data_IF_653627599337
#
_entry.id   IF_653627599337
#
_cell.length_a   1.000
_cell.length_b   1.000
_cell.length_c   1.000
_cell.angle_alpha   90.00
_cell.angle_beta   90.00
_cell.angle_gamma   90.00
#
_symmetry.space_group_name_H-M   'P 1'
#
loop_
_entity.id
_entity.type
_entity.pdbx_description
1 polymer ?
#
# COMPACT_ATOMS: atom_id res chain seq x y z
N UNK A 1 24.56 0.39 -0.92
CA UNK A 1 24.73 0.96 -2.05
C UNK A 1 22.75 1.06 -2.01
N UNK A 2 22.50 2.36 -3.00
CA UNK A 2 21.37 2.73 -2.76
C UNK A 2 20.44 1.76 -4.30
N UNK A 3 19.31 0.78 -3.91
CA UNK A 3 19.28 0.15 -4.68
C UNK A 3 17.82 0.67 -5.71
N UNK A 4 16.94 1.70 -5.88
CA UNK A 4 16.42 2.34 -6.10
C UNK A 4 17.01 4.07 -6.86
N UNK A 5 17.94 3.91 -7.24
CA UNK A 5 18.66 4.86 -7.28
C UNK A 5 18.12 5.10 -8.37
N UNK A 6 17.65 6.53 -8.87
CA UNK A 6 17.33 6.97 -10.44
C UNK A 6 15.67 6.39 -10.71
N UNK A 7 15.10 5.70 -9.65
CA UNK A 7 13.83 5.24 -9.93
C UNK A 7 12.65 6.21 -9.74
N UNK A 8 11.61 6.34 -10.00
CA UNK A 8 10.18 7.25 -9.52
C UNK A 8 9.09 6.03 -8.98
N UNK A 9 8.65 6.61 -7.39
CA UNK A 9 7.41 5.05 -7.53
C UNK A 9 6.45 6.75 -6.25
N UNK A 10 5.65 5.89 -6.75
CA UNK A 10 4.22 6.97 -6.45
C UNK A 10 3.76 5.91 -5.51
N UNK A 11 3.63 6.49 -4.05
CA UNK A 11 2.94 5.72 -3.06
C UNK A 11 1.31 6.32 -2.47
N UNK A 12 0.34 5.48 -2.81
CA UNK A 12 -1.03 6.35 -2.67
C UNK A 12 -1.08 6.03 -1.38
N UNK A 13 -2.42 7.11 -0.49
CA UNK A 13 -2.27 7.59 0.94
C UNK A 13 -1.36 7.21 1.90
N UNK A 14 -0.68 7.92 1.47
CA UNK A 14 1.37 7.90 1.84
C UNK A 14 1.37 9.20 3.08
N UNK A 15 -0.26 9.65 3.52
CA UNK A 15 0.37 10.72 4.29
C UNK A 15 -0.10 10.51 5.90
N UNK A 16 -0.26 9.38 6.12
CA UNK A 16 0.52 8.64 7.36
C UNK A 16 0.82 6.93 7.45
N UNK A 17 0.80 6.63 8.73
CA UNK A 17 0.62 4.91 8.85
C UNK A 17 1.91 4.06 7.85
N UNK A 18 1.71 2.91 7.20
CA UNK A 18 2.59 2.11 6.52
C UNK A 18 2.83 2.98 5.07
N UNK A 19 1.81 3.08 4.48
CA UNK A 19 2.26 4.24 3.16
C UNK A 19 3.41 5.00 3.34
N UNK A 20 3.18 6.03 4.82
CA UNK A 20 4.09 7.60 5.19
C UNK A 20 5.65 6.49 4.89
N UNK A 21 5.42 5.33 6.00
CA UNK A 21 6.67 4.45 5.97
C UNK A 21 7.46 3.82 4.78
N UNK A 22 6.56 3.47 3.52
CA UNK A 22 7.35 3.14 2.31
C UNK A 22 7.67 3.90 1.82
N UNK A 23 6.98 5.61 2.04
CA UNK A 23 7.82 6.21 1.27
C UNK A 23 8.91 6.48 1.07
N UNK A 24 8.96 6.75 3.23
CA UNK A 24 10.49 7.44 3.64
C UNK A 24 11.85 6.18 3.42
N UNK A 25 10.84 4.96 3.35
CA UNK A 25 12.05 3.41 2.22
C UNK A 25 12.49 3.76 1.55
N UNK A 26 11.69 3.91 0.63
CA UNK A 26 11.92 4.29 -0.97
C UNK A 26 12.68 5.40 -1.28
N UNK A 27 12.40 6.53 -0.94
CA UNK A 27 13.09 7.48 -1.24
C UNK A 27 14.64 7.41 -0.29
N UNK A 28 14.82 6.50 0.85
CA UNK A 28 16.21 6.56 1.94
C UNK A 28 16.94 5.40 1.15
N UNK A 29 16.59 5.05 -0.30
CA UNK A 29 17.13 3.51 -1.35
C UNK A 29 17.22 4.75 -2.72
N UNK A 30 16.87 5.76 -2.70
CA UNK A 30 17.27 6.64 -3.55
C UNK A 30 16.43 7.26 -4.50
N UNK A 31 15.14 6.20 -4.56
CA UNK A 31 13.85 6.47 -5.48
C UNK A 31 13.27 8.26 -4.99
N UNK A 32 12.88 9.24 -6.13
CA UNK A 32 12.07 10.17 -5.81
C UNK A 32 10.40 9.55 -5.72
N UNK A 33 10.01 9.94 -4.79
CA UNK A 33 8.61 9.47 -4.98
C UNK A 33 7.74 10.43 -4.28
N UNK A 34 6.38 10.26 -5.36
CA UNK A 34 4.92 11.37 -4.79
C UNK A 34 4.13 10.24 -4.07
N UNK A 35 4.17 11.17 -3.12
CA UNK A 35 3.24 10.72 -1.94
C UNK A 35 2.22 11.37 -1.80
N UNK A 36 1.32 10.35 -2.39
CA UNK A 36 -0.16 10.84 -2.44
C UNK A 36 -0.90 10.81 -1.45
N UNK A 37 -2.18 11.94 -1.14
CA UNK A 37 -3.34 12.05 0.06
C UNK A 37 -4.15 12.63 -0.92
N UNK A 38 -5.55 11.81 0.07
CA UNK A 38 -6.81 11.88 -0.34
C UNK A 38 -7.25 13.68 0.24
N UNK A 39 -7.02 13.62 2.01
CA UNK A 39 -7.91 14.63 2.87
C UNK A 39 -6.46 15.19 3.16
N UNK A 40 -5.70 14.52 3.80
CA UNK A 40 -4.63 15.01 4.71
C UNK A 40 -3.31 15.53 4.60
N UNK A 41 -3.65 16.56 3.60
CA UNK A 41 -2.51 17.72 3.24
C UNK A 41 -1.15 17.69 3.73
N UNK A 42 -1.38 18.16 4.73
CA UNK A 42 -0.24 18.81 6.15
C UNK A 42 0.47 16.60 6.66
N UNK A 43 -0.57 16.11 6.63
CA UNK A 43 0.25 14.90 6.78
C UNK A 43 1.26 14.67 6.00
N UNK A 44 0.70 14.15 4.42
CA UNK A 44 1.47 14.32 2.98
C UNK A 44 2.90 15.25 3.16
N UNK A 45 3.01 16.72 3.50
CA UNK A 45 3.94 17.48 3.85
C UNK A 45 4.59 17.39 4.21
N UNK A 46 4.45 17.18 5.70
CA UNK A 46 5.57 16.42 7.13
C UNK A 46 6.01 15.12 6.45
N UNK A 47 5.64 14.17 5.73
CA UNK A 47 6.45 13.11 4.93
C UNK A 47 7.29 13.44 3.83
N UNK A 48 7.12 14.17 3.16
CA UNK A 48 7.90 15.06 1.70
C UNK A 48 9.14 16.38 2.78
N UNK A 49 8.49 16.36 3.84
CA UNK A 49 9.78 17.19 4.32
C UNK A 49 10.97 16.31 5.42
N UNK A 50 9.79 15.39 5.89
CA UNK A 50 11.21 14.20 6.37
C UNK A 50 12.28 13.44 5.83
N UNK A 51 10.99 13.51 4.35
CA UNK A 51 12.14 12.76 3.08
C UNK A 51 13.09 13.84 2.44
N UNK A 52 12.95 14.67 2.67
CA UNK A 52 14.02 15.95 2.07
C UNK A 52 15.35 16.18 3.19
N UNK A 53 14.54 16.48 4.71
CA UNK A 53 15.63 15.96 5.56
C UNK A 53 16.97 15.40 6.05
N UNK A 54 16.30 13.79 5.21
CA UNK A 54 17.17 12.44 5.22
C UNK A 54 17.79 13.21 3.60
N UNK A 55 17.81 14.31 2.93
CA UNK A 55 18.87 14.20 1.63
C UNK A 55 17.77 13.14 0.78
N UNK A 56 16.36 12.78 0.56
CA UNK A 56 15.68 12.11 -0.52
C UNK A 56 14.95 13.48 -1.35
N UNK A 57 13.96 12.95 -2.41
CA UNK A 57 13.26 13.49 -3.17
C UNK A 57 11.92 13.39 -3.16
N UNK A 58 10.95 14.23 -2.75
CA UNK A 58 9.68 13.88 -3.00
C UNK A 58 8.46 14.99 -3.25
N UNK A 59 7.34 14.66 -3.43
CA UNK A 59 6.55 15.73 -3.68
C UNK A 59 5.18 14.67 -3.35
N UNK A 60 4.42 15.95 -2.61
CA UNK A 60 2.82 15.73 -2.07
C UNK A 60 1.75 15.89 -3.20
N UNK A 61 0.91 14.87 -3.70
CA UNK A 61 -0.03 15.06 -4.41
C UNK A 61 -1.38 14.30 -3.83
N UNK A 62 -2.75 16.06 -4.03
CA UNK A 62 -3.69 15.22 -3.87
C UNK A 62 -4.32 14.42 -4.95
N UNK A 63 -5.57 13.93 -4.81
CA UNK A 63 -6.10 12.76 -5.50
C UNK A 63 -6.56 11.50 -4.43
N UNK A 64 -8.02 11.46 -4.80
CA UNK A 64 -8.78 10.29 -4.62
C UNK A 64 -8.98 9.28 -5.35
N UNK A 65 -8.33 7.92 -5.09
CA UNK A 65 -7.80 7.24 -5.88
C UNK A 65 -9.19 6.50 -6.49
N UNK A 66 -10.29 6.53 -5.71
CA UNK A 66 -11.59 5.95 -6.35
C UNK A 66 -12.37 6.80 -7.47
N UNK A 67 -11.79 7.78 -7.82
CA UNK A 67 -12.09 8.81 -8.71
C UNK A 67 -10.81 8.60 -9.90
N UNK A 68 -11.00 8.26 -11.03
CA UNK A 68 -10.52 7.80 -12.77
C UNK A 68 -9.77 9.03 -12.61
N UNK A 69 -10.11 10.22 -13.09
CA UNK A 69 -9.30 11.36 -13.29
C UNK A 69 -8.26 11.91 -11.72
N UNK A 70 -8.58 11.80 -10.71
CA UNK A 70 -7.50 11.56 -9.83
C UNK A 70 -6.53 10.87 -9.67
N UNK A 71 -6.84 9.20 -9.91
CA UNK A 71 -6.01 8.53 -10.13
C UNK A 71 -4.91 8.36 -11.50
N UNK A 72 -5.43 8.92 -12.66
CA UNK A 72 -4.68 9.70 -13.72
C UNK A 72 -3.70 10.83 -13.24
N UNK A 73 -4.37 11.76 -12.25
CA UNK A 73 -3.51 13.23 -11.88
C UNK A 73 -2.22 12.73 -11.17
N UNK A 74 -2.72 12.03 -10.43
CA UNK A 74 -1.66 11.18 -9.38
C UNK A 74 -0.50 10.71 -9.97
N UNK A 75 -0.51 9.72 -10.98
CA UNK A 75 0.50 9.32 -12.07
C UNK A 75 0.81 10.37 -12.92
N UNK A 76 0.82 11.09 -13.32
CA UNK A 76 1.10 12.23 -14.12
C UNK A 76 1.58 12.70 -13.68
N UNK A 77 1.33 13.32 -12.38
CA UNK A 77 2.62 14.19 -11.79
C UNK A 77 3.84 13.46 -11.25
N UNK A 78 3.38 12.09 -11.53
CA UNK A 78 5.15 11.48 -11.52
C UNK A 78 6.21 11.99 -12.83
N UNK A 79 5.17 11.49 -14.07
CA UNK A 79 5.85 11.77 -15.28
C UNK A 79 6.43 13.12 -15.80
N UNK A 80 5.49 13.99 -14.77
CA UNK A 80 5.85 15.54 -15.20
C UNK A 80 6.46 15.88 -14.23
N UNK A 81 6.83 15.62 -12.92
CA UNK A 81 7.82 16.35 -12.14
C UNK A 81 9.47 15.06 -12.46
N UNK A 82 8.96 14.01 -12.71
CA UNK A 82 10.22 13.09 -12.51
C UNK A 82 11.04 11.93 -14.45
N UNK A 83 9.61 12.75 -15.18
CA UNK A 83 10.08 12.47 -16.47
C UNK A 83 9.62 10.55 -16.64
N UNK A 84 9.72 9.89 -15.72
CA UNK A 84 9.25 8.20 -15.60
C UNK A 84 8.43 7.70 -14.63
N UNK A 85 7.97 6.68 -14.67
CA UNK A 85 7.44 6.36 -13.62
C UNK A 85 7.95 4.11 -13.36
N UNK A 86 8.47 3.77 -12.29
CA UNK A 86 9.55 2.66 -11.93
C UNK A 86 8.33 1.34 -10.92
N UNK A 87 7.41 2.53 -10.00
CA UNK A 87 7.43 1.49 -9.01
C UNK A 87 5.72 2.10 -8.29
N UNK A 88 4.50 1.38 -8.63
CA UNK A 88 3.55 2.05 -8.07
C UNK A 88 3.26 1.09 -6.74
N UNK A 89 2.89 1.39 -5.81
CA UNK A 89 2.14 0.92 -4.48
C UNK A 89 1.43 1.40 -4.20
N UNK A 90 0.16 0.49 -4.58
CA UNK A 90 -1.26 0.80 -3.87
C UNK A 90 -1.55 0.76 -2.24
N UNK A 91 -1.64 1.59 -1.54
CA UNK A 91 -1.41 1.39 -0.01
C UNK A 91 -3.04 2.24 0.82
N UNK A 92 -3.61 2.91 -0.45
CA UNK A 92 -5.14 3.68 -0.16
C UNK A 92 -5.62 2.72 0.11
N UNK A 93 -6.22 2.77 1.54
CA UNK A 93 -7.39 1.58 1.98
C UNK A 93 -8.33 2.33 3.43
N UNK A 94 -9.39 2.09 3.53
CA UNK A 94 -10.05 2.16 4.67
C UNK A 94 -10.54 0.87 4.98
N UNK A 95 -10.72 0.56 6.09
CA UNK A 95 -11.23 -0.45 7.16
C UNK A 95 -12.56 -0.01 8.16
N UNK A 96 -13.33 -0.41 7.98
CA UNK A 96 -14.54 -0.52 8.93
C UNK A 96 -14.83 -2.27 9.22
N UNK A 97 -15.47 -2.33 10.90
CA UNK A 97 -15.80 -3.56 11.33
C UNK A 97 -17.41 -3.25 11.79
N UNK A 98 -17.98 -4.15 11.49
CA UNK A 98 -19.06 -4.21 11.38
C UNK A 98 -19.79 -5.70 11.59
N UNK A 99 -21.04 -6.33 12.55
CA UNK A 99 -21.69 -7.41 12.54
C UNK A 99 -22.35 -7.45 11.46
N UNK A 100 -22.77 -8.28 10.65
CA UNK A 100 -22.76 -8.95 9.40
C UNK A 100 -24.97 -8.18 9.12
N UNK A 101 -25.72 -7.44 10.45
CA UNK A 101 -26.49 -7.57 10.71
C UNK A 101 -26.31 -5.64 10.19
N UNK A 102 -25.57 -5.06 10.24
CA UNK A 102 -25.01 -3.71 10.48
C UNK A 102 -24.06 -3.17 9.46
N UNK A 103 -23.86 -3.98 8.91
CA UNK A 103 -23.44 -3.37 7.09
C UNK A 103 -23.90 -3.01 6.23
N UNK A 104 -23.87 -1.69 6.16
CA UNK A 104 -24.40 -0.77 5.21
C UNK A 104 -24.23 -0.80 3.71
N UNK A 105 -25.28 0.04 2.51
CA UNK A 105 -24.39 -0.18 1.51
C UNK A 105 -23.24 0.89 1.21
N UNK A 106 -23.71 2.00 1.91
CA UNK A 106 -22.69 2.80 1.93
C UNK A 106 -21.82 2.83 2.45
N UNK A 107 -21.43 1.82 3.46
CA UNK A 107 -20.08 1.50 3.77
C UNK A 107 -19.67 0.17 2.88
N UNK A 108 -20.36 -0.77 2.41
CA UNK A 108 -19.93 -1.47 1.64
C UNK A 108 -19.21 -0.71 0.03
N UNK A 109 -20.27 0.33 -0.76
CA UNK A 109 -19.49 1.16 -1.69
C UNK A 109 -18.13 2.11 -1.32
N UNK A 110 -18.19 2.16 -0.76
CA UNK A 110 -17.03 3.29 0.24
C UNK A 110 -16.08 2.56 0.50
N UNK A 111 -15.53 1.54 0.72
CA UNK A 111 -14.94 0.33 1.35
C UNK A 111 -14.30 -0.26 -0.43
N UNK A 112 -15.54 -1.15 -1.13
CA UNK A 112 -14.76 -1.56 -2.24
C UNK A 112 -14.39 -0.18 -3.50
N UNK A 113 -15.12 0.98 -3.43
CA UNK A 113 -14.77 1.90 -4.75
C UNK A 113 -13.14 2.36 -3.77
N UNK A 114 -12.97 2.56 -2.37
CA UNK A 114 -11.26 3.28 -2.65
C UNK A 114 -10.20 2.00 -1.85
N UNK A 115 -10.73 0.59 -1.54
CA UNK A 115 -9.61 -0.38 -1.39
C UNK A 115 -9.30 -1.20 -2.92
N UNK A 116 -10.47 -1.24 -3.69
CA UNK A 116 -10.68 -2.24 -4.87
C UNK A 116 -10.84 -1.50 -6.07
N UNK A 117 -11.27 -0.48 -6.57
CA UNK A 117 -11.62 0.10 -7.49
C UNK A 117 -10.51 1.33 -7.68
N UNK A 118 -9.80 1.56 -6.34
CA UNK A 118 -8.73 2.81 -6.49
C UNK A 118 -7.47 1.40 -6.69
N UNK A 119 -6.87 0.47 -6.96
CA UNK A 119 -6.06 0.13 -7.29
C UNK A 119 -6.42 -0.31 -8.46
N UNK A 120 -7.63 -0.73 -9.03
CA UNK A 120 -7.40 -0.61 -10.58
C UNK A 120 -7.11 0.38 -11.28
N UNK A 121 -7.85 1.40 -11.16
CA UNK A 121 -7.80 2.83 -11.39
C UNK A 121 -6.07 2.90 -11.40
N UNK A 122 -6.11 2.86 -10.75
CA UNK A 122 -4.33 4.27 -10.26
C UNK A 122 -3.23 2.96 -11.24
N UNK A 123 -3.54 1.92 -11.01
CA UNK A 123 -3.03 0.71 -11.78
C UNK A 123 -3.35 0.86 -13.59
N UNK A 124 -4.36 1.18 -13.78
CA UNK A 124 -4.63 1.40 -14.96
C UNK A 124 -4.26 2.74 -15.86
N UNK A 125 -4.02 3.69 -14.94
CA UNK A 125 -3.14 4.95 -15.37
C UNK A 125 -1.76 4.26 -15.32
N UNK A 126 -1.00 3.73 -14.39
CA UNK A 126 0.29 3.57 -14.00
C UNK A 126 0.77 2.34 -15.13
N UNK A 127 -0.13 1.76 -16.02
CA UNK A 127 0.58 0.71 -16.95
C UNK A 127 0.95 1.55 -18.05
N UNK A 128 0.29 2.59 -18.16
CA UNK A 128 0.62 3.17 -19.72
C UNK A 128 1.98 3.84 -19.44
N UNK A 129 2.94 4.32 -18.28
CA UNK A 129 3.88 4.49 -18.07
C UNK A 129 5.07 4.04 -17.37
N UNK A 130 4.81 2.40 -17.24
CA UNK A 130 5.21 1.58 -16.58
C UNK A 130 6.14 0.78 -17.79
N UNK A 131 7.62 0.56 -17.71
CA UNK A 131 8.30 0.02 -18.55
C UNK A 131 9.15 -1.63 -18.31
N UNK A 132 9.73 -2.04 -18.75
CA UNK A 132 10.75 -3.40 -18.32
C UNK A 132 11.30 -2.89 -17.02
N UNK A 133 11.04 -4.08 -16.52
CA UNK A 133 11.61 -3.94 -14.79
C UNK A 133 10.94 -3.32 -13.35
N UNK A 134 9.10 -2.60 -14.32
CA UNK A 134 8.20 -1.77 -13.23
C UNK A 134 7.49 -3.03 -12.09
N UNK A 135 7.17 -2.21 -11.17
CA UNK A 135 7.09 -3.12 -10.31
C UNK A 135 6.01 -2.38 -9.74
N UNK A 136 4.51 -3.39 -9.54
CA UNK A 136 3.54 -2.76 -8.70
C UNK A 136 3.12 -3.40 -7.28
N UNK A 137 2.82 -2.95 -6.21
CA UNK A 137 2.82 -3.17 -4.80
C UNK A 137 1.60 -3.14 -4.23
N UNK A 138 0.85 -4.16 -4.01
CA UNK A 138 -0.12 -4.32 -3.81
C UNK A 138 -0.56 -4.49 -1.80
N UNK A 139 -0.96 -3.09 -0.71
CA UNK A 139 -1.14 -3.17 -0.04
C UNK A 139 -2.32 -3.97 0.35
N UNK A 140 -1.94 -5.52 0.81
CA UNK A 140 -3.44 -6.23 1.19
C UNK A 140 -3.33 -6.66 2.74
N UNK A 141 -3.97 -7.39 3.05
CA UNK A 141 -4.30 -7.60 4.65
C UNK A 141 -3.82 -9.42 4.93
N UNK A 142 -3.61 -9.88 6.17
CA UNK A 142 -3.35 -11.22 6.30
C UNK A 142 -4.88 -11.25 6.92
N UNK A 143 -5.87 -10.00 6.76
CA UNK A 143 -7.45 -10.22 6.96
C UNK A 143 -8.05 -11.28 6.13
N UNK A 144 -7.19 -11.35 5.04
CA UNK A 144 -7.62 -11.92 3.44
C UNK A 144 -7.86 -13.72 3.95
N UNK A 145 -6.53 -13.83 4.48
CA UNK A 145 -6.39 -15.59 5.15
C UNK A 145 -7.07 -15.77 6.65
N UNK A 146 -6.83 -14.85 7.73
CA UNK A 146 -7.40 -15.14 8.78
C UNK A 146 -8.69 -14.80 8.83
N UNK A 147 -9.65 -14.45 8.10
CA UNK A 147 -11.04 -13.91 8.36
C UNK A 147 -11.66 -13.66 9.41
N UNK A 148 -11.31 -12.69 9.88
CA UNK A 148 -11.90 -12.53 11.40
C UNK A 148 -13.23 -11.85 11.36
N UNK A 149 -13.94 -12.24 12.40
CA UNK A 149 -15.77 -11.49 13.07
C UNK A 149 -15.67 -10.26 12.07
N UNK A 150 -16.84 -9.72 12.18
CA UNK A 150 -17.22 -8.44 11.83
C UNK A 150 -16.20 -7.42 10.82
N UNK A 151 -15.51 -8.29 9.76
CA UNK A 151 -14.98 -7.83 8.61
C UNK A 151 -15.54 -8.44 7.46
N UNK A 152 -16.39 -8.92 7.63
CA UNK A 152 -16.73 -9.24 6.04
C UNK A 152 -16.52 -8.16 4.61
N UNK A 153 -17.01 -6.96 4.73
CA UNK A 153 -16.83 -6.11 3.50
C UNK A 153 -15.43 -5.96 3.61
N UNK A 154 -14.88 -5.27 4.79
CA UNK A 154 -13.22 -5.33 4.68
C UNK A 154 -12.00 -6.48 4.03
N UNK A 155 -12.61 -7.14 4.31
CA UNK A 155 -11.98 -9.14 3.99
C UNK A 155 -12.47 -9.43 2.73
N UNK A 156 -13.26 -8.67 2.41
CA UNK A 156 -13.85 -9.31 0.78
C UNK A 156 -13.06 -8.30 0.11
N UNK A 157 -12.64 -6.90 0.21
CA UNK A 157 -11.54 -6.21 -0.66
C UNK A 157 -10.28 -6.74 -0.68
N UNK A 158 -9.96 -7.11 0.60
CA UNK A 158 -8.85 -8.05 0.87
C UNK A 158 -8.36 -9.23 -0.24
N UNK A 159 -9.72 -10.50 -0.07
CA UNK A 159 -9.58 -11.25 -0.97
C UNK A 159 -9.46 -10.59 -2.08
N UNK A 160 -10.03 -9.87 -3.04
CA UNK A 160 -10.57 -8.85 -4.16
C UNK A 160 -8.82 -8.69 -4.64
N UNK A 161 -7.87 -8.11 -3.51
CA UNK A 161 -6.37 -7.43 -3.66
C UNK A 161 -5.84 -8.39 -4.31
N UNK A 162 -6.41 -9.96 -3.57
CA UNK A 162 -5.08 -11.04 -3.94
C UNK A 162 -5.42 -11.70 -5.74
N UNK A 163 -6.27 -11.78 -5.59
CA UNK A 163 -6.98 -12.09 -6.92
C UNK A 163 -6.90 -11.36 -8.07
N UNK A 164 -6.76 -9.84 -7.64
CA UNK A 164 -6.32 -8.72 -8.68
C UNK A 164 -4.72 -9.26 -8.76
N UNK A 165 -3.96 -9.05 -7.57
CA UNK A 165 -2.70 -9.28 -7.72
C UNK A 165 -1.91 -10.48 -8.69
N UNK A 166 -2.78 -11.69 -8.35
CA UNK A 166 -2.67 -13.01 -9.59
C UNK A 166 -3.00 -12.98 -10.96
N UNK A 167 -4.06 -12.01 -11.20
CA UNK A 167 -3.86 -11.66 -12.37
C UNK A 167 -3.48 -10.68 -13.12
N UNK A 168 -3.04 -9.58 -12.86
CA UNK A 168 -2.21 -8.74 -13.22
C UNK A 168 -0.99 -8.99 -13.55
N UNK A 169 -0.03 -9.70 -12.60
CA UNK A 169 1.10 -10.46 -12.57
C UNK A 169 1.14 -11.47 -14.22
N UNK A 170 -0.21 -12.04 -14.11
CA UNK A 170 -0.20 -12.81 -15.39
C UNK A 170 0.18 -11.74 -16.72
N UNK A 171 -1.08 -10.63 -17.12
CA UNK A 171 -1.29 -10.01 -17.72
C UNK A 171 -0.31 -9.19 -18.04
N UNK A 172 0.49 -8.74 -17.28
CA UNK A 172 2.12 -7.49 -17.37
C UNK A 172 3.42 -8.34 -17.26
N UNK A 173 3.24 -9.47 -16.91
CA UNK A 173 4.43 -10.20 -16.85
C UNK A 173 5.14 -10.32 -18.41
N UNK A 174 4.45 -10.41 -19.97
CA UNK A 174 4.68 -10.63 -21.17
C UNK A 174 5.83 -8.99 -21.09
N UNK A 175 5.56 -7.83 -20.47
CA UNK A 175 5.96 -6.58 -20.42
C UNK A 175 6.79 -6.25 -19.18
N UNK A 176 7.72 -7.92 -18.50
CA UNK A 176 8.24 -7.92 -17.43
C UNK A 176 8.11 -6.48 -16.16
N UNK A 177 6.82 -6.09 -15.99
CA UNK A 177 6.46 -5.67 -14.99
C UNK A 177 5.62 -6.71 -14.18
N UNK A 178 6.27 -6.49 -12.26
CA UNK A 178 5.76 -7.08 -12.13
C UNK A 178 4.87 -7.20 -11.13
N UNK A 179 3.88 -7.45 -10.51
CA UNK A 179 2.81 -7.53 -9.32
C UNK A 179 2.87 -8.60 -8.79
N UNK A 180 3.37 -7.76 -6.89
CA UNK A 180 2.96 -8.81 -6.00
C UNK A 180 2.03 -8.03 -4.58
N UNK A 181 1.63 -8.35 -4.10
CA UNK A 181 1.07 -8.11 -2.24
C UNK A 181 1.78 -8.17 -1.37
N UNK A 182 2.13 -7.34 -0.35
CA UNK A 182 1.91 -7.42 1.29
C UNK A 182 0.86 -7.40 1.81
N UNK A 183 1.28 -9.07 2.82
CA UNK A 183 -0.50 -8.75 3.65
C UNK A 183 -0.27 -8.59 4.97
N UNK A 184 0.34 -7.05 5.13
CA UNK A 184 0.46 -7.35 6.78
C UNK A 184 -0.65 -7.74 8.08
N UNK A 185 -0.08 -8.54 8.83
CA UNK A 185 -0.84 -8.64 10.37
C UNK A 185 -1.38 -7.29 10.71
N UNK A 186 -1.34 -7.24 12.13
CA UNK A 186 -1.87 -5.64 12.82
C UNK A 186 -0.38 -5.19 13.03
N UNK A 187 -0.68 -3.76 12.35
CA UNK A 187 0.29 -3.00 12.63
C UNK A 187 0.16 -1.65 13.52
N UNK A 188 1.39 -1.45 14.35
CA UNK A 188 0.80 0.14 14.67
C UNK A 188 1.19 1.02 14.04
N UNK A 189 0.10 1.91 13.84
CA UNK A 189 -0.28 2.89 13.14
C UNK A 189 -0.93 3.75 13.94
N UNK A 190 -0.92 5.31 13.23
CA UNK A 190 -1.76 6.40 13.62
C UNK A 190 -3.58 5.95 13.50
N UNK A 191 -3.62 4.99 12.56
CA UNK A 191 -4.83 4.59 12.27
C UNK A 191 -5.39 3.58 13.45
N UNK A 192 -4.69 2.85 13.76
CA UNK A 192 -5.13 1.53 14.83
C UNK A 192 -4.86 2.72 15.84
N UNK A 193 -4.12 3.56 16.17
CA UNK A 193 -4.48 4.20 17.88
C UNK A 193 -5.80 4.55 18.02
N UNK A 194 -6.09 5.44 16.35
CA UNK A 194 -7.69 5.98 16.71
C UNK A 194 -8.60 5.18 16.35
N UNK A 195 -8.39 3.99 15.60
CA UNK A 195 -9.82 2.69 15.67
C UNK A 195 -9.65 2.68 17.02
N UNK A 196 -8.74 2.54 18.45
CA UNK A 196 -9.09 1.89 19.52
C UNK A 196 -8.70 0.59 19.57
N UNK A 197 -7.63 -0.05 18.63
CA UNK A 197 -7.21 -1.51 18.63
C UNK A 197 -6.07 -1.38 18.97
N UNK A 198 -5.84 -0.72 19.37
CA UNK A 198 -4.04 -0.54 20.35
C UNK A 198 -4.67 -0.11 21.92
N UNK A 199 -3.49 -1.15 22.78
CA UNK A 199 -4.15 -1.15 24.35
C UNK A 199 -5.62 -2.02 24.02
N UNK A 200 -5.94 -2.70 23.10
CA UNK A 200 -7.65 -3.56 23.55
C UNK A 200 -7.12 -4.64 23.96
N UNK A 201 -8.08 -5.27 24.26
CA UNK A 201 -8.08 -7.15 24.41
C UNK A 201 -7.76 -7.46 23.55
N UNK A 202 -8.55 -7.21 21.98
CA UNK A 202 -8.46 -7.42 20.70
C UNK A 202 -6.63 -7.27 20.31
N UNK A 203 -5.60 -6.33 20.72
CA UNK A 203 -4.47 -6.79 20.54
C UNK A 203 -4.22 -7.70 21.10
N UNK A 204 -3.86 -7.61 22.64
CA UNK A 204 -3.63 -8.73 23.04
C UNK A 204 -3.52 -10.05 22.84
N UNK A 205 -5.24 -10.45 22.39
CA UNK A 205 -5.35 -12.05 21.94
C UNK A 205 -4.88 -11.74 20.19
N UNK A 206 -4.58 -11.34 20.31
CA UNK A 206 -3.86 -11.51 18.18
C UNK A 206 -2.01 -11.60 18.64
N UNK A 207 -1.47 -10.71 19.97
CA UNK A 207 -0.08 -11.13 19.96
C UNK A 207 -0.38 -12.08 20.76
N UNK A 208 -0.83 -12.71 21.72
CA UNK A 208 -0.69 -14.11 22.09
C UNK A 208 -0.74 -15.44 20.90
N UNK A 209 -1.57 -15.09 20.17
CA UNK A 209 -1.49 -16.15 18.43
C UNK A 209 -0.21 -15.48 17.63
N UNK A 210 0.29 -14.31 18.07
CA UNK A 210 1.22 -14.21 16.63
C UNK A 210 2.75 -14.63 17.52
N UNK A 211 3.51 -15.78 16.47
CA UNK A 211 4.67 -15.93 17.07
C UNK A 211 6.03 -15.52 17.04
N UNK A 212 6.10 -13.92 16.68
CA UNK A 212 7.33 -12.98 16.81
C UNK A 212 6.88 -12.25 18.59
N UNK A 213 5.53 -12.86 19.07
CA UNK A 213 4.60 -12.39 20.54
C UNK A 213 4.39 -10.38 20.91
N UNK A 214 4.29 -10.36 19.12
CA UNK A 214 4.29 -8.37 19.06
C UNK A 214 3.33 -8.37 18.02
N UNK A 215 2.49 -7.00 17.96
CA UNK A 215 2.60 -6.92 16.87
C UNK A 215 3.30 -6.40 15.74
N UNK A 216 2.93 -6.10 14.24
CA UNK A 216 4.25 -5.44 13.60
C UNK A 216 4.15 -3.52 13.54
N UNK A 217 5.25 -3.65 13.43
CA UNK A 217 5.37 -1.97 13.33
C UNK A 217 5.58 -1.47 11.74
N UNK A 218 5.82 -0.08 11.26
CA UNK A 218 5.66 0.33 9.74
C UNK A 218 7.10 -0.18 8.86
N UNK A 219 8.40 -0.19 10.22
CA UNK A 219 9.94 -0.34 9.77
C UNK A 219 9.67 -2.04 9.68
N UNK A 220 8.77 -2.61 10.46
CA UNK A 220 8.23 -3.89 9.98
C UNK A 220 8.29 -4.28 8.51
N UNK A 221 7.32 -3.47 7.79
CA UNK A 221 6.67 -3.67 6.63
C UNK A 221 7.53 -2.55 5.24
N UNK A 222 7.49 -1.63 5.04
CA UNK A 222 8.42 -0.95 4.97
C UNK A 222 9.74 -1.19 4.10
N UNK A 223 10.84 -2.47 4.76
CA UNK A 223 12.11 -2.92 3.61
C UNK A 223 11.18 -3.86 2.57
N UNK A 224 9.56 -4.96 2.87
CA UNK A 224 9.42 -5.67 2.06
C UNK A 224 9.14 -4.84 0.88
N UNK A 225 8.57 -3.55 0.94
CA UNK A 225 7.96 -2.66 -0.06
C UNK A 225 9.57 -2.49 -1.07
N UNK A 226 10.50 -2.07 -0.61
CA UNK A 226 12.21 -1.90 -0.87
C UNK A 226 12.73 -3.18 -1.75
N UNK A 227 12.20 -4.30 -1.03
CA UNK A 227 12.75 -5.40 -1.82
C UNK A 227 12.06 -5.94 -2.93
N UNK A 228 10.49 -5.86 -2.67
CA UNK A 228 9.59 -5.53 -3.88
C UNK A 228 9.87 -4.55 -4.65
N UNK A 229 10.29 -3.64 -4.64
CA UNK A 229 10.72 -2.68 -5.52
C UNK A 229 11.94 -2.37 -6.38
N UNK A 230 12.77 -3.48 -5.50
CA UNK A 230 14.34 -3.68 -6.32
C UNK A 230 14.42 -4.75 -6.79
N UNK A 231 15.73 -4.83 -7.64
CA UNK A 231 15.85 -5.85 -8.69
C UNK A 231 16.09 -7.19 -7.63
N UNK A 232 16.30 -7.06 -5.86
CA UNK A 232 16.27 -7.89 -5.18
C UNK A 232 14.58 -9.41 -5.47
N UNK A 233 14.13 -8.80 -6.24
CA UNK A 233 12.68 -9.59 -6.29
C UNK A 233 12.67 -9.85 -7.49
N UNK A 234 13.47 -9.64 -8.68
CA UNK A 234 13.24 -9.93 -9.99
C UNK A 234 12.39 -10.94 -10.29
N UNK A 235 12.54 -12.13 -9.87
CA UNK A 235 11.86 -14.07 -10.01
C UNK A 235 10.66 -13.72 -9.45
N UNK A 236 9.73 -12.48 -8.68
CA UNK A 236 8.93 -12.44 -7.95
C UNK A 236 7.61 -11.59 -8.77
N UNK A 237 6.99 -12.75 -9.13
CA UNK A 237 5.14 -12.04 -9.42
C UNK A 237 4.12 -12.68 -8.82
N UNK A 238 3.04 -11.96 -9.31
CA UNK A 238 1.94 -13.03 -8.66
C UNK A 238 2.09 -13.41 -7.19
N UNK A 239 2.78 -12.96 -6.43
CA UNK A 239 3.17 -13.35 -4.87
C UNK A 239 2.48 -12.69 -3.59
N UNK A 240 2.09 -13.17 -2.71
CA UNK A 240 0.97 -12.64 -2.01
C UNK A 240 2.35 -12.52 -0.35
N UNK A 241 2.70 -11.64 -0.09
CA UNK A 241 3.77 -11.68 1.07
C UNK A 241 3.02 -11.82 2.22
N UNK A 242 3.10 -12.70 3.33
CA UNK A 242 1.93 -12.13 4.77
C UNK A 242 3.46 -11.93 5.60
N UNK A 243 2.90 -10.63 5.79
CA UNK A 243 4.13 -10.05 7.00
C UNK A 243 3.39 -9.52 8.04
N UNK A 244 3.16 -10.65 8.89
CA UNK A 244 2.05 -11.01 10.09
C UNK A 244 3.00 -11.54 11.27
N UNK A 245 3.93 -11.39 11.39
CA UNK A 245 5.19 -12.24 12.68
C UNK A 245 4.60 -13.76 12.42
N UNK A 246 3.80 -14.16 11.91
CA UNK A 246 3.52 -15.58 11.73
C UNK A 246 2.71 -15.97 11.88
N UNK A 247 1.73 -14.65 12.20
CA UNK A 247 0.13 -15.12 12.48
C UNK A 247 -0.40 -15.75 10.99
N UNK A 248 -1.19 -16.72 11.19
CA UNK A 248 -1.79 -17.04 10.18
C UNK A 248 -3.67 -17.54 10.79
#
# INVERSE_FOLDING_TARGET
>A
MSKLKGKVAVVTGASKGIGAGIAKALAAQGASVVVNYATSKSGADAVVDAIAKAGGTAIAVGGDVSKAADAEHIIDAAIKNYGRLDILVNNSGVYEFSPIEAVTEEQFHRTFNINVLGVILTTQAAVKHLGEGGSIINIGSGASLMTPPNSTVYTATKGALDAITGVLARELGPRKIRVNSINPGMVETEGTHTGGFIGSDFEKALVAQTPLGRIGQVTDIAPVAVFLASDDSHWLTGEHLLASGGLR
#
